data_IF_085159312999
#
_entry.id   IF_085159312999
#
_cell.length_a   1.000
_cell.length_b   1.000
_cell.length_c   1.000
_cell.angle_alpha   90.00
_cell.angle_beta   90.00
_cell.angle_gamma   90.00
#
_symmetry.space_group_name_H-M   'P 1'
#
loop_
_entity.id
_entity.type
_entity.pdbx_description
1 polymer ?
#
# COMPACT_ATOMS: atom_id res chain seq x y z
N UNK A 1 12.20 -21.37 42.86
CA UNK A 1 11.64 -22.37 43.43
C UNK A 1 9.69 -22.38 42.63
N UNK A 2 9.48 -23.61 42.62
CA UNK A 2 8.32 -24.23 42.03
C UNK A 2 7.47 -23.38 40.96
N UNK A 3 7.83 -24.82 40.08
CA UNK A 3 7.28 -24.97 39.11
C UNK A 3 5.31 -24.93 39.70
N UNK A 4 4.60 -24.73 38.37
CA UNK A 4 3.19 -25.02 38.48
C UNK A 4 2.51 -25.77 36.88
N UNK A 5 3.00 -26.66 36.59
CA UNK A 5 2.10 -27.85 35.46
C UNK A 5 0.97 -27.85 35.64
N UNK A 6 -0.19 -27.55 34.70
CA UNK A 6 -1.34 -27.71 35.05
C UNK A 6 -1.58 -28.28 33.40
N UNK A 7 -1.70 -29.32 33.04
CA UNK A 7 -2.46 -30.94 32.26
C UNK A 7 -3.93 -30.26 32.11
N UNK A 8 -4.62 -29.88 30.69
CA UNK A 8 -6.19 -30.70 30.86
C UNK A 8 -6.11 -31.72 29.29
N UNK A 9 -6.77 -32.87 29.77
CA UNK A 9 -6.90 -33.94 28.80
C UNK A 9 -8.19 -33.75 28.11
N UNK A 10 -8.31 -34.00 26.87
CA UNK A 10 -9.12 -35.11 26.12
C UNK A 10 -11.04 -34.22 26.35
N UNK A 11 -11.54 -34.38 25.15
CA UNK A 11 -12.68 -34.25 25.00
C UNK A 11 -13.01 -34.91 22.99
N UNK A 12 -12.96 -36.35 22.58
CA UNK A 12 -13.21 -36.65 21.18
C UNK A 12 -14.53 -37.20 21.79
N UNK A 13 -15.67 -36.27 20.30
CA UNK A 13 -16.62 -36.69 19.94
C UNK A 13 -17.43 -37.08 18.61
N UNK A 14 -17.06 -38.02 18.20
CA UNK A 14 -17.23 -38.15 17.05
C UNK A 14 -18.89 -38.13 16.63
N UNK A 15 -19.30 -37.57 15.97
CA UNK A 15 -20.39 -37.33 15.26
C UNK A 15 -21.32 -38.33 14.05
N UNK A 16 -21.08 -39.47 13.39
CA UNK A 16 -21.41 -40.51 12.03
C UNK A 16 -22.88 -40.09 12.09
N UNK A 17 -23.41 -39.65 11.02
CA UNK A 17 -24.65 -39.62 10.59
C UNK A 17 -24.87 -39.96 8.86
N UNK A 18 -25.11 -40.97 8.70
CA UNK A 18 -25.42 -41.48 7.70
C UNK A 18 -26.87 -41.46 7.21
N UNK A 19 -27.34 -40.93 6.23
CA UNK A 19 -28.20 -41.30 5.57
C UNK A 19 -28.29 -41.08 4.07
N UNK A 20 -28.70 -42.25 3.36
CA UNK A 20 -29.18 -43.10 2.00
C UNK A 20 -29.86 -42.35 1.11
N UNK A 21 -29.47 -42.65 -0.35
CA UNK A 21 -30.04 -41.72 -0.96
C UNK A 21 -31.62 -41.84 -1.73
N UNK A 22 -32.36 -40.86 -2.47
CA UNK A 22 -33.20 -41.32 -2.83
C UNK A 22 -33.41 -40.26 -4.26
N UNK A 23 -34.33 -41.41 -4.85
CA UNK A 23 -34.36 -41.79 -6.38
C UNK A 23 -34.92 -40.58 -6.74
N UNK A 24 -34.81 -39.99 -8.48
CA UNK A 24 -34.78 -39.78 -9.48
C UNK A 24 -36.29 -39.25 -9.68
N UNK A 25 -36.65 -37.89 -10.15
CA UNK A 25 -37.64 -37.91 -11.13
C UNK A 25 -36.80 -36.99 -12.46
N UNK A 26 -36.90 -37.72 -13.68
CA UNK A 26 -36.62 -36.86 -14.93
C UNK A 26 -37.72 -35.90 -15.26
N UNK A 27 -37.23 -34.70 -15.10
CA UNK A 27 -38.02 -33.96 -16.63
C UNK A 27 -37.31 -33.41 -17.14
N UNK A 28 -37.64 -33.59 -18.54
CA UNK A 28 -36.76 -33.52 -19.48
C UNK A 28 -37.20 -32.00 -20.29
N UNK A 29 -36.61 -31.29 -19.87
CA UNK A 29 -36.75 -29.26 -20.28
C UNK A 29 -35.09 -29.43 -21.29
N UNK A 30 -35.72 -29.02 -22.39
CA UNK A 30 -34.69 -28.93 -23.78
C UNK A 30 -33.72 -27.65 -23.05
N UNK A 31 -32.23 -27.72 -23.46
CA UNK A 31 -31.56 -26.45 -23.00
C UNK A 31 -31.57 -25.27 -23.78
N UNK A 32 -32.11 -24.39 -23.27
CA UNK A 32 -31.99 -22.88 -23.58
C UNK A 32 -30.60 -22.71 -23.91
N UNK A 33 -29.86 -22.15 -24.88
CA UNK A 33 -28.91 -21.84 -25.22
C UNK A 33 -28.83 -20.48 -25.19
N UNK A 34 -27.94 -20.47 -23.79
CA UNK A 34 -27.57 -18.93 -23.49
C UNK A 34 -26.53 -18.90 -23.76
N UNK A 35 -26.16 -18.16 -24.94
CA UNK A 35 -25.07 -17.35 -25.58
C UNK A 35 -24.23 -16.78 -23.96
N UNK A 36 -23.53 -17.21 -23.53
CA UNK A 36 -22.77 -16.57 -22.34
C UNK A 36 -21.54 -16.51 -23.11
N UNK A 37 -21.35 -15.00 -23.35
CA UNK A 37 -20.67 -14.31 -24.52
C UNK A 37 -19.65 -13.55 -23.36
N UNK A 38 -18.35 -14.08 -24.13
CA UNK A 38 -17.67 -13.52 -23.30
C UNK A 38 -16.82 -12.10 -22.17
N UNK A 39 -17.43 -13.32 -20.83
CA UNK A 39 -16.92 -12.94 -19.86
C UNK A 39 -15.45 -12.93 -18.83
N UNK A 40 -14.37 -13.63 -20.03
CA UNK A 40 -13.22 -14.06 -19.70
C UNK A 40 -12.21 -12.90 -20.36
N UNK A 41 -12.54 -12.57 -21.50
CA UNK A 41 -11.29 -11.02 -22.12
C UNK A 41 -11.40 -10.06 -21.31
N UNK A 42 -12.50 -9.28 -20.51
CA UNK A 42 -12.79 -8.07 -20.10
C UNK A 42 -11.83 -8.86 -18.97
N UNK A 43 -12.25 -9.36 -18.14
CA UNK A 43 -11.39 -9.78 -16.40
C UNK A 43 -9.71 -9.66 -16.91
N UNK A 44 -9.46 -10.24 -17.77
CA UNK A 44 -7.94 -10.44 -18.73
C UNK A 44 -6.99 -8.57 -18.53
N UNK A 45 -8.02 -7.99 -19.45
CA UNK A 45 -7.73 -6.57 -19.37
C UNK A 45 -7.11 -5.90 -18.69
N UNK A 46 -8.20 -6.04 -17.13
CA UNK A 46 -8.69 -5.17 -15.90
C UNK A 46 -7.85 -5.65 -15.12
N UNK A 47 -7.26 -7.05 -15.04
CA UNK A 47 -6.14 -7.47 -14.22
C UNK A 47 -4.40 -6.53 -14.34
N UNK A 48 -4.34 -6.91 -16.18
CA UNK A 48 -3.14 -5.86 -16.36
C UNK A 48 -3.29 -4.28 -15.90
N UNK A 49 -4.40 -4.19 -15.97
CA UNK A 49 -4.36 -2.82 -15.30
C UNK A 49 -4.12 -2.41 -13.98
N UNK A 50 -4.97 -3.06 -13.41
CA UNK A 50 -4.92 -3.65 -12.11
C UNK A 50 -3.18 -3.51 -11.48
N UNK A 51 -2.25 -4.41 -11.93
CA UNK A 51 -0.90 -4.83 -11.95
C UNK A 51 -0.23 -3.47 -11.66
N UNK A 52 -0.43 -2.82 -13.58
CA UNK A 52 0.30 -1.47 -13.44
C UNK A 52 -0.41 -0.64 -12.46
N UNK A 53 -1.55 -0.23 -12.17
CA UNK A 53 -1.71 0.44 -10.82
C UNK A 53 -0.92 0.25 -9.34
N UNK A 54 -1.08 -0.79 -9.00
CA UNK A 54 -0.44 -1.11 -8.02
C UNK A 54 0.99 -0.99 -7.96
N UNK A 55 1.81 -1.42 -9.07
CA UNK A 55 3.32 -1.11 -8.52
C UNK A 55 3.75 -0.08 -9.18
N UNK A 56 3.13 1.00 -9.64
CA UNK A 56 3.53 2.43 -10.11
C UNK A 56 3.77 3.33 -9.18
N UNK A 57 3.10 3.03 -7.72
CA UNK A 57 3.60 4.11 -6.94
C UNK A 57 5.37 3.43 -6.23
N UNK A 58 5.01 2.65 -5.80
CA UNK A 58 6.88 1.76 -5.34
C UNK A 58 7.61 1.83 -6.75
N UNK A 59 6.92 1.62 -7.81
CA UNK A 59 8.22 1.67 -8.92
C UNK A 59 8.85 3.39 -8.88
N UNK A 60 7.82 4.39 -8.73
CA UNK A 60 8.33 5.80 -8.60
C UNK A 60 9.52 6.03 -7.23
N UNK A 61 8.58 5.36 -6.45
CA UNK A 61 9.13 5.84 -4.92
C UNK A 61 10.79 4.83 -5.02
N UNK A 62 10.71 3.66 -4.88
CA UNK A 62 12.44 3.26 -5.33
C UNK A 62 13.06 4.42 -6.01
N UNK A 63 12.76 4.43 -7.28
CA UNK A 63 13.64 4.91 -8.29
C UNK A 63 13.59 6.84 -7.91
N UNK A 64 12.84 7.38 -6.87
CA UNK A 64 13.08 9.11 -6.49
C UNK A 64 13.79 8.44 -5.20
N UNK A 65 13.64 7.71 -4.16
CA UNK A 65 14.79 7.46 -3.06
C UNK A 65 16.26 7.38 -3.73
N UNK A 66 16.30 6.77 -4.42
CA UNK A 66 17.79 6.48 -5.05
C UNK A 66 18.25 7.26 -6.17
N UNK A 67 17.71 8.57 -6.34
CA UNK A 67 18.37 9.37 -7.18
C UNK A 67 18.74 10.47 -6.38
N UNK A 68 19.74 11.09 -6.67
CA UNK A 68 20.27 12.95 -6.07
C UNK A 68 18.79 13.71 -5.60
N UNK A 69 19.16 13.71 -4.04
CA UNK A 69 18.13 14.55 -3.55
C UNK A 69 17.83 16.34 -4.63
N UNK A 70 16.46 16.38 -4.96
CA UNK A 70 15.91 17.27 -5.28
C UNK A 70 14.67 18.06 -5.12
N UNK A 71 14.63 18.98 -4.64
CA UNK A 71 13.25 19.36 -3.78
C UNK A 71 12.19 19.31 -4.64
N UNK A 72 12.38 19.32 -6.12
CA UNK A 72 11.52 19.62 -6.93
C UNK A 72 10.98 18.39 -7.53
N UNK A 73 11.39 17.40 -7.03
CA UNK A 73 10.92 15.65 -7.06
C UNK A 73 10.97 14.77 -5.84
N UNK A 74 10.56 15.88 -4.56
CA UNK A 74 10.65 15.37 -3.63
C UNK A 74 9.80 13.93 -3.15
N UNK A 75 10.05 13.18 -2.65
CA UNK A 75 9.26 12.05 -2.64
C UNK A 75 8.39 11.74 -0.94
N UNK A 76 8.54 13.16 -0.17
CA UNK A 76 7.82 13.19 0.72
C UNK A 76 7.34 14.67 0.81
N UNK A 77 6.80 15.34 1.58
CA UNK A 77 6.47 16.57 1.95
C UNK A 77 7.95 17.42 2.34
N UNK A 78 8.35 18.56 2.22
CA UNK A 78 9.62 19.44 2.61
C UNK A 78 8.66 20.58 3.06
N UNK A 79 9.76 20.78 4.10
CA UNK A 79 9.85 21.91 5.02
C UNK A 79 10.17 23.36 4.53
N UNK A 80 9.37 24.34 4.20
CA UNK A 80 9.72 25.37 4.02
C UNK A 80 9.49 26.83 4.81
N UNK A 81 9.83 27.92 4.72
CA UNK A 81 9.56 29.11 5.63
C UNK A 81 8.00 29.64 5.44
N UNK A 82 6.87 29.45 6.45
CA UNK A 82 5.76 29.89 6.57
C UNK A 82 5.65 31.18 7.22
N UNK A 83 4.20 31.81 7.65
CA UNK A 83 4.07 32.85 8.26
C UNK A 83 5.07 33.04 9.30
N UNK A 84 5.05 34.41 9.65
CA UNK A 84 5.82 35.18 10.80
C UNK A 84 6.54 34.36 11.70
N UNK A 85 7.74 33.88 10.47
CA UNK A 85 9.14 33.13 10.34
C UNK A 85 9.39 32.12 11.13
N UNK A 86 7.94 30.89 10.56
CA UNK A 86 7.12 30.13 11.47
C UNK A 86 7.68 29.03 10.31
N UNK A 87 7.69 27.59 10.25
CA UNK A 87 7.56 26.13 9.16
C UNK A 87 6.48 26.02 8.78
N UNK A 88 6.67 25.66 7.82
CA UNK A 88 5.71 25.19 6.72
C UNK A 88 6.11 23.85 6.34
N UNK A 89 5.13 22.67 6.33
CA UNK A 89 4.79 21.92 5.52
C UNK A 89 4.88 22.09 4.28
N UNK A 90 5.22 21.57 3.09
CA UNK A 90 4.75 21.62 1.27
C UNK A 90 4.66 20.43 0.92
N UNK A 91 3.39 20.04 0.70
CA UNK A 91 3.15 18.52 0.19
C UNK A 91 3.18 18.96 -1.39
N UNK A 92 3.32 19.99 -1.69
CA UNK A 92 2.78 20.06 -3.23
C UNK A 92 4.30 19.33 -4.15
N UNK A 93 5.05 19.77 -4.31
CA UNK A 93 6.22 19.23 -4.66
C UNK A 93 6.32 17.51 -5.02
N UNK A 94 6.24 16.59 -3.88
CA UNK A 94 5.42 15.51 -3.63
C UNK A 94 4.10 15.22 -4.14
N UNK A 95 3.32 16.31 -4.26
CA UNK A 95 1.31 15.42 -4.79
C UNK A 95 1.81 15.85 -6.26
N UNK A 96 3.03 16.68 -7.09
CA UNK A 96 2.93 17.18 -8.12
C UNK A 96 3.19 16.01 -9.34
N UNK A 97 4.41 15.38 -8.21
CA UNK A 97 4.86 13.51 -9.03
C UNK A 97 4.22 12.62 -8.75
N UNK A 98 3.18 12.79 -7.80
CA UNK A 98 2.20 11.34 -7.94
C UNK A 98 0.91 11.67 -8.69
N UNK A 99 0.89 13.13 -8.83
CA UNK A 99 -0.28 13.57 -10.17
C UNK A 99 0.45 12.90 -11.57
N UNK A 100 1.47 13.37 -11.51
CA UNK A 100 2.11 12.79 -13.19
C UNK A 100 2.16 10.90 -13.13
N UNK A 101 1.95 10.60 -12.28
CA UNK A 101 1.79 9.14 -12.27
C UNK A 101 0.36 8.71 -12.97
N UNK A 102 -0.68 9.57 -12.75
CA UNK A 102 -1.77 9.38 -13.58
C UNK A 102 -2.85 7.91 -12.70
N UNK A 103 -1.94 7.62 -11.69
CA UNK A 103 -2.30 6.14 -11.45
C UNK A 103 -2.91 6.11 -9.69
N UNK A 104 -2.73 7.49 -9.02
CA UNK A 104 -2.89 7.81 -7.66
C UNK A 104 -4.24 9.31 -7.10
N UNK A 105 -5.06 8.52 -6.38
CA UNK A 105 -5.80 9.24 -6.56
C UNK A 105 -5.94 10.52 -5.41
N UNK A 106 -7.31 11.66 -5.54
CA UNK A 106 -7.23 12.46 -4.55
C UNK A 106 -6.99 12.21 -2.85
N UNK A 107 -8.12 11.00 -3.02
CA UNK A 107 -8.05 10.26 -1.64
C UNK A 107 -6.83 9.83 -0.92
N UNK A 108 -6.01 9.07 -1.83
CA UNK A 108 -4.55 9.12 -1.20
C UNK A 108 -3.86 10.42 -0.56
N UNK A 109 -3.73 11.53 -1.81
CA UNK A 109 -3.06 12.33 -1.04
C UNK A 109 -4.01 12.80 -0.03
N UNK A 110 -4.72 13.01 -0.14
CA UNK A 110 -5.54 13.86 1.15
C UNK A 110 -5.62 12.82 2.44
N UNK A 111 -5.13 11.48 2.28
CA UNK A 111 -4.53 10.79 3.48
C UNK A 111 -2.90 10.69 4.11
N UNK A 112 -2.16 11.01 2.97
CA UNK A 112 -0.95 11.16 3.50
C UNK A 112 -0.81 12.76 4.30
N UNK A 113 -1.45 13.73 3.75
CA UNK A 113 -1.49 15.07 4.74
C UNK A 113 -2.47 14.86 6.52
N UNK A 114 -3.14 13.38 6.27
CA UNK A 114 -3.88 13.32 7.46
C UNK A 114 -2.92 12.30 8.14
N UNK A 115 -2.28 11.42 7.56
CA UNK A 115 -0.77 11.04 8.46
C UNK A 115 0.12 12.04 9.11
N UNK A 116 0.44 13.05 8.61
CA UNK A 116 1.30 13.75 8.54
C UNK A 116 0.42 14.87 9.86
N UNK A 117 -0.45 14.57 9.67
CA UNK A 117 -1.26 16.15 10.73
C UNK A 117 -0.76 16.71 12.09
N UNK A 118 0.11 15.00 12.81
CA UNK A 118 0.89 15.96 14.10
C UNK A 118 2.00 16.40 13.48
N UNK A 119 2.99 16.14 12.54
CA UNK A 119 3.92 16.66 12.18
C UNK A 119 3.83 18.05 11.46
N UNK A 120 2.41 18.42 10.64
CA UNK A 120 2.11 19.69 10.14
C UNK A 120 1.79 20.52 11.23
N UNK A 121 1.35 20.11 12.33
CA UNK A 121 0.63 21.08 13.38
C UNK A 121 2.06 21.28 14.54
N UNK A 122 3.24 20.83 14.44
CA UNK A 122 3.84 21.22 15.37
C UNK A 122 4.75 21.85 14.67
N UNK A 123 5.04 21.46 13.36
CA UNK A 123 6.13 22.32 12.35
C UNK A 123 5.77 23.78 12.42
N UNK A 124 3.96 24.02 12.30
CA UNK A 124 3.57 25.52 12.62
C UNK A 124 4.15 26.49 13.68
N UNK A 125 5.15 25.87 15.02
CA UNK A 125 5.43 26.34 16.27
C UNK A 125 6.98 26.73 16.27
N UNK A 126 7.34 25.83 15.01
CA UNK A 126 8.91 25.42 14.91
C UNK A 126 9.50 27.24 14.40
N UNK A 127 10.85 27.51 14.73
CA UNK A 127 11.31 28.92 13.96
C UNK A 127 11.65 28.82 13.03
N UNK A 128 11.64 29.12 12.07
CA UNK A 128 12.06 28.75 11.04
C UNK A 128 13.40 28.95 10.25
N UNK A 129 14.44 29.81 11.05
CA UNK A 129 16.03 30.27 11.49
C UNK A 129 16.46 29.00 12.15
N UNK A 130 15.62 28.78 13.23
CA UNK A 130 16.09 27.39 13.98
C UNK A 130 16.13 26.00 13.05
N UNK A 131 15.00 25.59 12.57
CA UNK A 131 15.08 24.69 11.89
C UNK A 131 16.50 24.73 10.16
N UNK A 132 16.15 26.26 9.65
CA UNK A 132 16.92 26.08 8.59
C UNK A 132 18.54 25.96 9.03
N UNK A 133 18.88 26.68 10.33
CA UNK A 133 20.49 26.27 10.70
C UNK A 133 20.34 25.03 11.83
N UNK A 134 19.54 24.25 11.88
CA UNK A 134 19.75 22.63 12.26
C UNK A 134 20.62 21.91 10.93
N UNK A 135 21.34 21.08 11.42
CA UNK A 135 22.01 19.36 10.92
C UNK A 135 20.83 18.94 10.18
N UNK A 136 21.03 18.57 8.58
CA UNK A 136 20.58 17.50 7.98
C UNK A 136 19.80 16.33 8.56
N UNK A 137 19.31 16.10 8.85
CA UNK A 137 18.78 14.95 9.63
C UNK A 137 17.46 15.27 10.83
N UNK A 138 17.73 16.51 10.79
CA UNK A 138 16.93 16.94 12.58
C UNK A 138 15.52 17.45 12.01
N UNK A 139 14.82 16.89 10.87
CA UNK A 139 13.81 16.67 10.68
C UNK A 139 12.62 15.61 11.41
N UNK A 140 13.59 14.79 12.14
CA UNK A 140 13.01 13.30 12.77
C UNK A 140 12.97 13.98 13.95
N UNK A 141 13.87 14.77 14.69
CA UNK A 141 13.83 15.39 15.81
C UNK A 141 12.74 16.85 16.14
N UNK A 142 12.51 17.55 14.60
CA UNK A 142 11.65 18.06 15.11
C UNK A 142 9.81 16.98 14.64
N UNK A 143 9.74 16.44 14.23
CA UNK A 143 8.80 15.35 13.37
C UNK A 143 8.84 13.88 14.25
N UNK A 144 9.23 13.16 15.16
CA UNK A 144 9.69 12.39 15.54
C UNK A 144 8.64 10.57 15.15
N UNK A 145 7.40 11.44 15.03
CA UNK A 145 6.62 10.30 14.46
C UNK A 145 6.24 10.12 12.73
N UNK A 146 7.45 11.40 11.74
CA UNK A 146 7.21 11.34 10.38
C UNK A 146 8.48 10.75 10.14
N UNK A 147 8.36 8.99 9.70
CA UNK A 147 9.69 8.37 8.97
C UNK A 147 9.68 9.33 7.73
N UNK A 148 11.18 9.87 7.34
CA UNK A 148 11.83 10.03 6.20
C UNK A 148 11.59 8.91 5.04
N UNK A 149 11.81 7.88 5.97
CA UNK A 149 11.43 6.39 4.94
C UNK A 149 9.94 5.65 5.43
N UNK A 150 9.25 6.49 5.09
CA UNK A 150 7.76 5.92 6.01
C UNK A 150 7.37 4.53 4.92
N UNK A 151 7.45 4.73 3.63
CA UNK A 151 6.90 4.28 2.86
C UNK A 151 7.36 2.09 2.84
N UNK A 152 8.72 2.54 2.89
CA UNK A 152 9.51 1.53 3.00
C UNK A 152 9.58 0.82 4.59
N UNK A 153 9.70 1.49 5.49
CA UNK A 153 10.12 1.17 7.16
C UNK A 153 11.52 0.56 7.33
N UNK A 154 12.32 1.27 6.53
CA UNK A 154 13.37 0.00 6.21
C UNK A 154 14.55 1.22 5.50
N UNK A 155 15.96 1.09 6.52
CA UNK A 155 16.87 1.85 6.02
C UNK A 155 17.43 1.13 4.47
N UNK A 156 16.68 -0.02 3.98
CA UNK A 156 17.96 -0.61 2.98
C UNK A 156 17.57 -0.35 1.51
N UNK A 157 18.11 -0.24 0.98
CA UNK A 157 17.37 0.23 -1.17
C UNK A 157 17.61 -0.78 -1.65
N UNK A 158 15.88 -0.95 -1.79
CA UNK A 158 15.15 -2.07 -2.97
C UNK A 158 15.32 -1.67 -4.03
N UNK A 159 15.69 -3.05 -5.01
CA UNK A 159 15.78 -2.66 -6.10
C UNK A 159 14.50 -2.46 -6.85
N UNK A 160 13.58 -3.27 -6.25
CA UNK A 160 12.34 -3.17 -7.01
C UNK A 160 11.14 -4.17 -6.25
N UNK A 161 9.89 -4.09 -6.59
CA UNK A 161 9.05 -4.89 -6.16
C UNK A 161 8.13 -5.97 -6.90
N UNK A 162 6.96 -6.88 -6.16
CA UNK A 162 6.76 -8.18 -7.09
C UNK A 162 5.48 -8.01 -6.23
N UNK A 163 4.65 -8.69 -7.08
CA UNK A 163 3.22 -8.72 -6.90
C UNK A 163 2.88 -10.03 -6.42
N UNK A 164 2.17 -10.70 -4.84
CA UNK A 164 2.08 -11.77 -4.37
C UNK A 164 1.23 -12.18 -4.74
N UNK A 165 0.08 -11.25 -4.03
CA UNK A 165 -1.18 -11.73 -4.53
C UNK A 165 -1.81 -10.69 -5.35
N UNK A 166 -3.17 -10.65 -5.46
CA UNK A 166 -3.98 -9.62 -6.26
C UNK A 166 -6.02 -10.60 -5.89
N UNK A 167 -6.47 -10.08 -4.95
CA UNK A 167 -7.45 -10.02 -4.88
C UNK A 167 -9.11 -9.04 -5.16
N UNK A 168 -9.78 -9.76 -5.36
CA UNK A 168 -11.03 -8.43 -5.76
C UNK A 168 -12.09 -9.00 -4.81
N UNK A 169 -12.92 -8.06 -4.18
CA UNK A 169 -13.90 -7.79 -3.17
C UNK A 169 -14.62 -6.41 -3.48
N UNK A 170 -15.77 -7.23 -3.92
CA UNK A 170 -16.40 -6.18 -4.58
C UNK A 170 -16.46 -5.26 -5.84
N UNK A 171 -16.21 -4.06 -5.55
CA UNK A 171 -15.35 -3.35 -6.60
C UNK A 171 -13.94 -2.48 -6.59
N UNK A 172 -13.30 -3.33 -5.47
CA UNK A 172 -12.31 -2.94 -5.19
C UNK A 172 -11.07 -4.27 -5.21
N UNK A 173 -10.14 -3.94 -5.67
CA UNK A 173 -8.79 -4.38 -5.75
C UNK A 173 -8.10 -4.63 -4.84
N UNK A 174 -7.02 -5.22 -4.01
CA UNK A 174 -6.23 -5.54 -2.87
C UNK A 174 -5.03 -6.09 -3.30
N UNK A 175 -3.30 -5.60 -3.48
CA UNK A 175 -2.90 -6.16 -4.16
C UNK A 175 -1.69 -6.23 -2.88
N UNK A 176 -1.42 -7.10 -2.96
CA UNK A 176 -0.12 -7.14 -2.26
C UNK A 176 1.00 -7.61 -2.51
N UNK A 177 1.99 -6.92 -2.23
CA UNK A 177 3.48 -6.55 -2.66
C UNK A 177 4.42 -7.47 -1.60
N UNK A 178 5.77 -7.48 -2.68
CA UNK A 178 6.74 -7.77 -1.75
C UNK A 178 7.93 -6.66 -2.27
N UNK A 179 8.62 -6.36 -1.56
CA UNK A 179 10.37 -5.71 -2.18
C UNK A 179 11.00 -6.90 -2.60
N UNK A 180 12.17 -6.12 -2.89
CA UNK A 180 13.09 -7.23 -3.10
C UNK A 180 14.43 -6.20 -3.61
N UNK A 181 16.07 -7.35 -3.31
CA UNK A 181 17.03 -7.03 -3.50
C UNK A 181 18.03 -7.96 -4.67
N UNK A 182 18.21 -7.32 -5.67
CA UNK A 182 18.68 -8.35 -6.47
C UNK A 182 20.48 -8.22 -5.69
N UNK A 183 21.80 -9.23 -5.55
CA UNK A 183 22.75 -9.09 -5.08
C UNK A 183 23.02 -10.24 -5.58
N UNK A 184 24.52 -10.50 -6.51
CA UNK A 184 25.07 -11.21 -7.08
C UNK A 184 24.37 -12.38 -7.68
N UNK A 185 23.57 -11.99 -8.62
CA UNK A 185 22.33 -13.47 -9.42
C UNK A 185 21.79 -13.70 -8.79
N UNK A 186 20.97 -13.46 -7.24
CA UNK A 186 19.89 -14.36 -6.62
C UNK A 186 19.14 -12.85 -5.87
N UNK A 187 17.36 -12.86 -6.59
CA UNK A 187 16.74 -12.08 -5.42
C UNK A 187 16.45 -12.68 -4.12
N UNK A 188 16.07 -11.68 -3.16
CA UNK A 188 15.84 -11.55 -1.96
C UNK A 188 14.80 -10.75 -1.86
N UNK A 189 13.99 -11.74 -1.05
CA UNK A 189 12.31 -11.13 -0.97
C UNK A 189 12.73 -10.58 0.30
N UNK A 190 11.39 -9.51 1.03
CA UNK A 190 11.83 -9.15 2.13
C UNK A 190 10.04 -8.90 2.06
N UNK A 191 9.59 -9.39 3.39
CA UNK A 191 8.12 -9.69 3.78
C UNK A 191 7.51 -8.68 5.01
N UNK A 192 8.69 -7.96 5.29
CA UNK A 192 8.37 -7.14 6.31
C UNK A 192 8.56 -5.49 5.85
N UNK A 193 8.48 -4.63 6.22
CA UNK A 193 7.13 -4.45 5.22
C UNK A 193 6.37 -4.97 4.24
N UNK A 194 5.02 -5.33 4.43
CA UNK A 194 4.31 -5.84 3.83
C UNK A 194 3.29 -4.84 2.88
N UNK A 195 3.44 -4.18 1.95
CA UNK A 195 2.41 -3.26 1.41
C UNK A 195 1.11 -4.10 0.74
N UNK A 196 0.25 -3.49 1.30
CA UNK A 196 -1.17 -3.68 0.42
C UNK A 196 -1.72 -2.64 -0.03
N UNK A 197 -1.76 -2.48 -1.78
CA UNK A 197 -2.43 -1.12 -2.12
C UNK A 197 -4.15 -1.49 -2.73
N UNK A 198 -4.51 -0.91 -2.17
CA UNK A 198 -6.30 -0.73 -2.51
C UNK A 198 -6.51 0.35 -3.84
N UNK A 199 -6.71 -0.69 -5.00
CA UNK A 199 -7.48 0.56 -5.97
C UNK A 199 -8.96 0.27 -6.09
N UNK A 200 -9.25 1.83 -6.53
CA UNK A 200 -10.80 1.61 -6.66
C UNK A 200 -10.85 2.24 -8.11
N UNK A 201 -12.17 1.98 -8.65
CA UNK A 201 -12.24 3.13 -10.00
C UNK A 201 -13.22 4.37 -9.93
N UNK A 202 -12.55 4.72 -10.09
CA UNK A 202 -13.06 6.48 -9.65
C UNK A 202 -13.40 7.13 -11.30
N UNK A 203 -14.40 7.41 -11.76
CA UNK A 203 -15.11 7.57 -12.87
C UNK A 203 -14.66 6.81 -14.12
N UNK A 204 -14.20 5.63 -14.21
CA UNK A 204 -13.90 4.83 -14.91
C UNK A 204 -12.77 4.32 -14.99
N UNK A 205 -11.40 5.31 -14.04
CA UNK A 205 -10.52 5.25 -14.06
C UNK A 205 -10.04 4.27 -12.58
N UNK A 206 -8.85 3.57 -12.83
CA UNK A 206 -8.55 2.38 -11.67
C UNK A 206 -7.38 3.55 -11.35
N UNK A 207 -7.63 3.69 -10.12
CA UNK A 207 -6.42 4.36 -8.98
C UNK A 207 -6.34 3.58 -7.27
N UNK A 208 -5.10 3.85 -7.46
CA UNK A 208 -4.37 3.88 -5.79
C UNK A 208 -5.10 4.56 -4.64
N UNK A 209 -5.99 4.15 -3.81
CA UNK A 209 -6.74 4.85 -3.03
C UNK A 209 -6.23 4.85 -1.44
N UNK A 210 -5.61 4.20 -1.41
CA UNK A 210 -4.78 3.26 -0.24
C UNK A 210 -3.36 2.62 -0.19
N UNK A 211 -2.75 2.81 0.29
CA UNK A 211 -1.68 1.53 0.98
C UNK A 211 -1.48 1.49 2.60
N UNK A 212 -1.56 0.56 2.80
CA UNK A 212 -1.04 -0.16 4.48
C UNK A 212 -0.06 -0.75 4.42
N UNK A 213 1.05 -1.03 5.62
CA UNK A 213 1.99 -1.57 5.96
C UNK A 213 1.91 -2.59 6.31
N UNK A 214 2.20 -3.52 6.48
CA UNK A 214 2.01 -5.04 7.42
C UNK A 214 3.16 -6.20 8.17
#
# INVERSE_FOLDING_TARGET
MKKLYLLFVTGLLCFSCTSKPKTQEKSDLTPIKTDTLDSKSDNSEEREIIKKVSTSFYNWYIRTTKAEYDTTKAFSFIIVEGENGKCKTDFEPYFRQLRQLGTISKRFMDKEIERNKTCIDHMKTVDWNEYKNSEPYTYEDFCPDCSYMYWFQSQESFDGIEIVDMTKKENIWYTTLWFYIDSQNKRTHYDSPRPIVKIENENGKWLTTEIELK
#
